data_IF_504707945070
#
_entry.id   IF_504707945070
#
_cell.length_a   1.000
_cell.length_b   1.000
_cell.length_c   1.000
_cell.angle_alpha   90.00
_cell.angle_beta   90.00
_cell.angle_gamma   90.00
#
_symmetry.space_group_name_H-M   'P 1'
#
loop_
_entity.id
_entity.type
_entity.pdbx_description
1 polymer ?
#
# COMPACT_ATOMS: atom_id res chain seq x y z
N UNK A 1 1.24 28.88 -50.06
CA UNK A 1 0.65 28.13 -50.90
C UNK A 1 0.31 26.95 -49.72
N UNK A 2 -0.69 26.32 -49.40
CA UNK A 2 -1.20 25.91 -48.34
C UNK A 2 -1.59 24.57 -49.06
N UNK A 3 -0.46 23.17 -48.41
CA UNK A 3 -0.49 21.88 -49.09
C UNK A 3 -1.78 21.39 -47.67
N UNK A 4 -2.28 20.79 -47.96
CA UNK A 4 -3.60 19.63 -46.89
C UNK A 4 -3.54 18.43 -47.42
N UNK A 5 -2.79 17.62 -46.87
CA UNK A 5 -2.89 16.17 -47.09
C UNK A 5 -3.51 15.51 -45.92
N UNK A 6 -5.15 14.77 -46.28
CA UNK A 6 -5.54 13.83 -45.95
C UNK A 6 -5.22 12.06 -45.82
N UNK A 7 -4.93 11.72 -44.78
CA UNK A 7 -4.87 10.17 -45.08
C UNK A 7 -5.37 9.64 -43.69
N UNK A 8 -6.29 8.95 -44.28
CA UNK A 8 -7.12 7.98 -44.06
C UNK A 8 -7.64 7.37 -42.19
N UNK A 9 -8.45 7.30 -41.43
CA UNK A 9 -8.69 6.31 -40.71
C UNK A 9 -8.44 5.51 -41.30
N UNK A 10 -8.06 4.60 -40.46
CA UNK A 10 -8.12 2.96 -40.55
C UNK A 10 -8.54 2.50 -39.10
N UNK A 11 -10.22 2.12 -39.12
CA UNK A 11 -10.75 1.65 -37.76
C UNK A 11 -10.31 -0.18 -38.18
N UNK A 12 -9.30 -0.60 -37.03
CA UNK A 12 -9.30 -2.25 -36.55
C UNK A 12 -9.80 -2.05 -35.42
N UNK A 13 -11.08 -2.41 -35.31
CA UNK A 13 -11.83 -3.21 -34.41
C UNK A 13 -11.65 -4.80 -33.96
N UNK A 14 -10.48 -5.14 -33.04
CA UNK A 14 -9.89 -6.16 -32.81
C UNK A 14 -10.99 -6.66 -31.12
N UNK A 15 -11.77 -7.04 -31.53
CA UNK A 15 -12.92 -8.16 -30.45
C UNK A 15 -11.77 -9.25 -29.70
N UNK A 16 -11.54 -9.00 -28.57
CA UNK A 16 -11.11 -10.47 -27.67
C UNK A 16 -11.63 -10.30 -26.32
N UNK A 17 -12.38 -11.48 -27.07
CA UNK A 17 -13.79 -11.87 -25.66
C UNK A 17 -12.15 -12.70 -24.91
N UNK A 18 -11.66 -13.36 -23.36
CA UNK A 18 -11.14 -13.76 -22.87
C UNK A 18 -12.34 -13.82 -21.46
N UNK A 19 -13.10 -15.04 -21.39
CA UNK A 19 -13.92 -15.56 -20.40
C UNK A 19 -13.02 -16.54 -19.41
N UNK A 20 -12.51 -16.44 -18.59
CA UNK A 20 -11.67 -17.28 -17.40
C UNK A 20 -11.57 -16.72 -16.16
N UNK A 21 -12.48 -16.74 -15.40
CA UNK A 21 -12.54 -16.45 -13.86
C UNK A 21 -12.93 -17.98 -13.52
N UNK A 22 -12.01 -18.73 -12.90
CA UNK A 22 -11.79 -20.25 -12.54
C UNK A 22 -10.76 -20.31 -11.66
N UNK A 23 -10.20 -19.75 -10.52
CA UNK A 23 -9.38 -19.71 -9.69
C UNK A 23 -10.04 -20.58 -8.37
N UNK A 24 -9.75 -21.78 -8.24
CA UNK A 24 -9.98 -22.48 -7.27
C UNK A 24 -9.39 -21.39 -5.86
N UNK A 25 -10.39 -21.15 -4.85
CA UNK A 25 -9.34 -20.85 -3.98
C UNK A 25 -9.28 -22.09 -3.01
N UNK A 26 -7.49 -22.03 -2.18
CA UNK A 26 -7.41 -23.31 -1.60
C UNK A 26 -7.40 -22.96 0.13
N UNK A 27 -8.53 -22.55 0.70
CA UNK A 27 -8.48 -23.12 2.63
C UNK A 27 -7.26 -23.68 2.99
N UNK A 28 -6.31 -23.06 3.47
CA UNK A 28 -5.51 -23.86 4.05
C UNK A 28 -5.83 -24.27 5.77
N UNK A 29 -7.31 -24.56 6.11
CA UNK A 29 -7.44 -25.08 7.49
C UNK A 29 -6.22 -25.18 8.23
N UNK A 30 -5.50 -23.88 8.76
CA UNK A 30 -4.81 -23.30 9.78
C UNK A 30 -5.46 -23.89 11.12
N UNK A 31 -6.33 -25.54 11.20
CA UNK A 31 -6.13 -25.14 12.72
C UNK A 31 -4.93 -25.32 13.91
N UNK A 32 -5.02 -23.85 13.99
CA UNK A 32 -3.89 -23.07 15.00
C UNK A 32 -4.81 -22.62 15.87
N UNK A 33 -6.12 -22.26 16.74
CA UNK A 33 -6.42 -22.23 17.74
C UNK A 33 -5.67 -20.52 18.21
N UNK A 34 -7.23 -19.78 18.22
CA UNK A 34 -6.67 -18.26 18.74
C UNK A 34 -8.00 -17.21 18.27
N UNK A 35 -8.75 -17.83 18.71
CA UNK A 35 -10.28 -17.20 18.14
C UNK A 35 -10.67 -15.69 18.82
N UNK A 36 -9.55 -14.89 18.80
CA UNK A 36 -9.44 -13.65 19.61
C UNK A 36 -10.41 -12.45 18.73
N UNK A 37 -12.02 -12.20 18.96
CA UNK A 37 -12.46 -11.18 18.50
C UNK A 37 -12.46 -9.96 19.35
N UNK A 38 -11.58 -8.85 18.11
CA UNK A 38 -11.43 -8.09 18.67
C UNK A 38 -12.87 -7.04 17.99
N UNK A 39 -13.53 -6.91 18.90
CA UNK A 39 -14.77 -5.67 18.69
C UNK A 39 -14.79 -4.57 18.77
N UNK A 40 -14.79 -3.64 18.23
CA UNK A 40 -14.78 -1.68 18.59
C UNK A 40 -16.01 -1.32 18.94
N UNK A 41 -15.54 -0.62 20.51
CA UNK A 41 -16.38 0.60 20.70
C UNK A 41 -18.03 0.37 20.74
N UNK A 42 -18.51 1.16 21.68
CA UNK A 42 -19.36 2.11 21.44
C UNK A 42 -20.61 1.27 22.48
N UNK A 43 -20.65 1.84 24.19
CA UNK A 43 -21.64 2.67 24.41
C UNK A 43 -23.46 2.45 24.20
N UNK A 44 -23.92 2.17 25.74
CA UNK A 44 -25.31 2.92 26.48
C UNK A 44 -26.46 1.15 26.36
N UNK A 45 -26.56 1.23 27.36
CA UNK A 45 -27.88 0.44 28.11
C UNK A 45 -28.40 -0.97 27.35
N UNK A 46 -29.02 -1.55 27.87
CA UNK A 46 -30.37 -2.26 28.40
C UNK A 46 -30.12 -3.54 29.10
N UNK A 47 -30.90 -3.61 30.16
CA UNK A 47 -31.45 -4.77 30.90
C UNK A 47 -31.45 -5.84 30.07
N UNK A 48 -31.19 -7.03 29.91
CA UNK A 48 -31.86 -8.17 29.89
C UNK A 48 -31.46 -9.82 30.15
N UNK A 49 -32.39 -10.06 31.51
CA UNK A 49 -31.89 -11.34 32.30
C UNK A 49 -32.57 -12.16 31.79
N UNK A 50 -31.52 -13.01 31.22
CA UNK A 50 -31.81 -14.43 31.08
C UNK A 50 -31.51 -15.34 31.49
N UNK A 51 -31.49 -15.80 32.30
CA UNK A 51 -30.64 -17.06 32.86
C UNK A 51 -30.13 -18.48 32.57
N UNK A 52 -29.62 -18.18 31.48
CA UNK A 52 -28.56 -18.80 30.63
C UNK A 52 -27.54 -19.91 31.18
N UNK A 53 -28.04 -21.43 31.61
CA UNK A 53 -27.27 -22.15 32.45
C UNK A 53 -25.47 -21.76 32.20
N UNK A 54 -24.78 -20.99 33.52
CA UNK A 54 -23.48 -20.64 33.25
C UNK A 54 -22.82 -22.18 32.82
N UNK A 55 -22.27 -22.24 31.69
CA UNK A 55 -20.92 -23.39 31.40
C UNK A 55 -19.88 -22.68 32.00
N UNK A 56 -19.83 -23.11 33.57
CA UNK A 56 -18.58 -22.85 34.13
C UNK A 56 -17.67 -23.28 33.81
N UNK A 57 -16.61 -23.03 32.45
CA UNK A 57 -15.16 -23.31 32.01
C UNK A 57 -14.75 -22.70 33.00
N UNK A 58 -14.23 -24.14 33.71
CA UNK A 58 -13.42 -24.33 35.00
C UNK A 58 -12.18 -23.75 33.91
N UNK A 59 -11.71 -22.47 33.86
CA UNK A 59 -10.66 -22.03 33.50
C UNK A 59 -9.77 -22.24 34.89
N UNK A 60 -8.86 -23.40 34.07
CA UNK A 60 -7.81 -23.47 34.56
C UNK A 60 -6.59 -22.56 34.23
N UNK A 61 -6.45 -21.93 35.15
CA UNK A 61 -5.78 -20.90 35.06
C UNK A 61 -4.52 -21.39 35.17
N UNK A 62 -3.37 -22.04 34.58
CA UNK A 62 -2.38 -21.99 34.45
C UNK A 62 -1.91 -20.87 34.69
N UNK A 63 -0.81 -20.61 35.41
CA UNK A 63 -0.43 -19.05 35.56
C UNK A 63 0.76 -19.30 34.34
N UNK A 64 0.59 -18.45 33.76
CA UNK A 64 1.61 -18.02 32.28
C UNK A 64 3.26 -18.30 32.81
N UNK A 65 3.95 -19.52 32.06
CA UNK A 65 4.83 -20.12 32.74
C UNK A 65 6.14 -19.71 32.30
N UNK A 66 5.67 -18.39 31.44
CA UNK A 66 6.44 -17.74 30.28
C UNK A 66 7.15 -16.36 31.34
N UNK A 67 7.90 -16.14 31.20
CA UNK A 67 7.92 -14.72 32.18
C UNK A 67 6.99 -13.71 31.13
N UNK A 68 6.68 -12.71 31.98
CA UNK A 68 6.04 -11.96 30.80
C UNK A 68 7.71 -10.71 29.61
N UNK A 69 7.30 -10.61 28.50
CA UNK A 69 8.11 -9.20 27.88
C UNK A 69 8.17 -8.63 28.12
N UNK A 70 9.96 -8.45 28.70
CA UNK A 70 9.90 -6.64 29.12
C UNK A 70 10.61 -6.23 27.48
N UNK A 71 10.17 -5.67 26.94
CA UNK A 71 11.04 -4.46 26.22
C UNK A 71 11.91 -3.91 26.58
N UNK A 72 13.06 -3.79 26.75
CA UNK A 72 14.50 -2.95 26.75
C UNK A 72 13.94 -1.89 26.70
N UNK A 73 13.30 -1.45 25.89
CA UNK A 73 12.65 0.01 25.16
C UNK A 73 14.16 0.49 24.12
N UNK A 74 13.50 1.13 23.15
CA UNK A 74 14.73 2.17 22.41
C UNK A 74 14.55 3.56 23.48
N UNK A 75 15.97 4.13 23.41
CA UNK A 75 16.28 5.52 23.65
C UNK A 75 14.92 6.42 22.65
N UNK A 76 14.64 7.85 23.32
CA UNK A 76 14.53 8.40 22.08
C UNK A 76 14.76 8.28 20.49
N UNK A 77 14.17 7.80 20.06
CA UNK A 77 14.70 7.61 18.43
C UNK A 77 14.74 9.35 17.86
N UNK A 78 15.63 9.57 17.12
CA UNK A 78 16.05 10.66 16.48
C UNK A 78 14.84 10.78 15.47
N UNK A 79 14.31 11.99 14.70
CA UNK A 79 13.12 12.46 13.85
C UNK A 79 14.09 11.63 12.69
N UNK A 80 12.55 11.14 11.94
CA UNK A 80 13.31 10.45 10.48
C UNK A 80 14.22 11.68 9.75
N UNK A 81 15.16 11.19 9.03
CA UNK A 81 16.14 11.61 7.60
C UNK A 81 15.03 11.77 6.80
N UNK A 82 14.98 13.08 6.19
CA UNK A 82 14.24 13.35 4.96
C UNK A 82 15.55 13.60 3.75
N UNK A 83 15.32 13.07 2.43
CA UNK A 83 16.39 12.75 1.27
C UNK A 83 15.95 13.25 0.66
N UNK A 84 15.28 14.26 -0.14
CA UNK A 84 14.80 14.43 -1.33
C UNK A 84 15.47 15.27 -2.60
N UNK A 85 15.88 14.65 -3.60
CA UNK A 85 16.75 15.00 -4.48
C UNK A 85 16.15 15.99 -5.82
N UNK A 86 14.74 15.26 -5.54
CA UNK A 86 13.12 15.74 -6.30
C UNK A 86 12.17 15.60 -5.88
N UNK A 87 11.21 15.96 -6.63
CA UNK A 87 10.00 16.34 -6.31
C UNK A 87 8.71 15.08 -6.75
N UNK A 88 8.08 13.67 -6.03
CA UNK A 88 7.32 13.10 -7.17
C UNK A 88 6.19 13.76 -7.53
N UNK A 89 5.49 14.24 -6.80
CA UNK A 89 4.17 14.89 -7.58
C UNK A 89 4.28 16.05 -8.97
N UNK A 90 5.35 16.58 -8.84
CA UNK A 90 5.99 17.54 -10.01
C UNK A 90 5.59 17.26 -11.21
N UNK A 91 5.10 18.29 -12.22
CA UNK A 91 5.12 17.54 -13.47
C UNK A 91 5.93 18.01 -14.39
N UNK A 92 6.78 17.36 -15.52
CA UNK A 92 6.98 16.15 -15.55
C UNK A 92 8.84 16.00 -15.42
N UNK A 93 9.40 14.61 -15.44
CA UNK A 93 9.01 13.34 -14.43
C UNK A 93 9.74 14.04 -12.86
N UNK A 94 8.86 15.10 -12.34
CA UNK A 94 9.98 15.49 -10.84
C UNK A 94 11.15 16.12 -11.45
N UNK A 95 11.57 16.85 -10.42
CA UNK A 95 13.03 17.70 -11.55
C UNK A 95 14.34 17.24 -11.72
N UNK A 96 13.78 15.62 -12.16
CA UNK A 96 14.69 15.30 -12.48
C UNK A 96 15.17 15.72 -14.55
N UNK A 97 16.20 14.43 -14.75
CA UNK A 97 16.52 14.59 -16.24
C UNK A 97 15.72 13.83 -17.36
N UNK A 98 15.82 14.52 -18.52
CA UNK A 98 14.98 13.74 -19.47
C UNK A 98 15.23 12.55 -19.63
N UNK A 99 14.45 11.33 -19.39
CA UNK A 99 14.31 9.72 -19.46
C UNK A 99 14.85 9.37 -17.94
N UNK A 100 14.50 10.10 -16.92
CA UNK A 100 14.13 9.85 -15.69
C UNK A 100 13.02 9.69 -15.13
N UNK A 101 12.84 9.91 -13.66
CA UNK A 101 11.55 10.62 -13.03
C UNK A 101 11.81 9.95 -11.52
N UNK A 102 11.45 10.68 -10.34
CA UNK A 102 11.55 10.81 -9.50
C UNK A 102 10.82 9.91 -8.45
N UNK A 103 11.07 8.57 -8.32
CA UNK A 103 10.88 7.77 -6.91
C UNK A 103 10.77 7.78 -5.98
N UNK A 104 9.74 7.98 -4.75
CA UNK A 104 9.88 7.83 -3.60
C UNK A 104 10.67 6.73 -2.76
N UNK A 105 11.56 6.88 -1.89
CA UNK A 105 11.90 5.81 -1.47
C UNK A 105 12.01 5.48 -0.09
N UNK A 106 12.23 4.55 0.87
CA UNK A 106 12.24 4.81 2.39
C UNK A 106 13.24 3.56 2.68
N UNK A 107 14.65 4.12 3.21
CA UNK A 107 15.75 3.05 4.36
C UNK A 107 15.71 2.59 5.20
N UNK A 108 15.09 1.51 5.39
CA UNK A 108 15.10 0.88 6.63
C UNK A 108 15.96 0.86 7.49
N UNK A 109 16.05 0.92 8.18
CA UNK A 109 17.32 1.01 9.39
C UNK A 109 17.97 -0.31 9.73
N UNK A 110 19.17 -0.36 10.06
CA UNK A 110 19.81 -1.93 10.10
C UNK A 110 20.16 -2.18 11.70
N UNK A 111 20.12 -1.53 12.59
CA UNK A 111 19.48 -2.20 14.10
C UNK A 111 18.19 -1.39 14.43
N UNK A 112 17.13 -1.55 15.69
CA UNK A 112 16.06 -1.31 15.99
C UNK A 112 15.79 -0.11 16.38
N UNK A 113 16.60 1.01 16.97
CA UNK A 113 16.40 2.30 17.85
C UNK A 113 17.14 3.11 16.55
N UNK A 114 17.36 2.77 15.36
CA UNK A 114 17.80 3.55 13.93
C UNK A 114 16.38 4.09 13.71
N UNK A 115 16.10 5.78 12.96
CA UNK A 115 15.54 5.97 12.35
C UNK A 115 15.57 5.52 10.79
N UNK A 116 14.25 5.63 10.29
CA UNK A 116 14.58 4.99 8.95
C UNK A 116 14.71 6.25 8.30
N UNK A 117 14.97 6.43 6.74
CA UNK A 117 15.25 7.39 6.50
C UNK A 117 14.35 7.51 4.98
N UNK A 118 13.31 8.95 4.42
CA UNK A 118 12.54 8.50 3.29
C UNK A 118 13.04 9.94 2.81
N UNK A 119 12.83 9.51 1.15
CA UNK A 119 13.15 10.47 0.47
C UNK A 119 12.84 10.21 -0.85
N UNK A 120 13.16 11.05 -2.43
CA UNK A 120 13.15 10.81 -3.58
C UNK A 120 14.14 11.10 -4.30
N UNK A 121 14.25 10.12 -5.51
CA UNK A 121 15.73 10.12 -6.21
C UNK A 121 15.09 10.24 -7.41
N UNK A 122 15.79 10.32 -8.45
CA UNK A 122 15.77 10.35 -10.35
C UNK A 122 16.22 9.23 -10.45
N UNK A 123 15.58 7.82 -10.81
CA UNK A 123 15.68 7.35 -11.60
C UNK A 123 15.29 6.78 -13.04
N UNK A 124 15.94 6.06 -13.95
CA UNK A 124 14.95 5.60 -14.87
C UNK A 124 13.42 5.68 -15.32
N UNK A 125 12.64 6.57 -16.19
CA UNK A 125 11.24 6.00 -16.51
C UNK A 125 10.87 4.95 -16.67
N UNK A 126 10.49 4.52 -15.68
CA UNK A 126 9.66 3.03 -16.47
C UNK A 126 8.36 3.24 -17.33
N UNK A 127 7.77 2.59 -17.13
CA UNK A 127 6.56 2.17 -18.05
C UNK A 127 5.51 1.61 -17.54
N UNK A 128 5.34 1.14 -16.75
CA UNK A 128 4.51 0.25 -15.73
C UNK A 128 3.35 1.21 -15.25
N UNK A 129 2.26 1.09 -16.02
CA UNK A 129 0.79 1.47 -15.75
C UNK A 129 0.12 1.26 -14.03
N UNK A 130 -0.97 2.00 -14.16
CA UNK A 130 -1.90 1.36 -12.54
C UNK A 130 -2.27 -0.04 -12.74
N UNK A 131 -1.23 -0.49 -12.05
CA UNK A 131 -2.11 -2.07 -11.41
C UNK A 131 -1.34 -3.17 -12.29
N UNK A 132 0.01 -2.60 -12.63
CA UNK A 132 0.42 -3.47 -13.67
C UNK A 132 1.86 -3.79 -12.71
N UNK A 133 2.25 -5.41 -12.99
CA UNK A 133 3.30 -5.94 -12.12
C UNK A 133 4.65 -4.82 -12.22
N UNK A 134 5.34 -4.90 -11.16
CA UNK A 134 6.42 -4.11 -11.36
C UNK A 134 8.25 -4.93 -10.62
N UNK A 135 7.79 -5.94 -10.72
CA UNK A 135 8.77 -6.93 -11.34
C UNK A 135 9.57 -6.84 -12.46
N UNK A 136 10.36 -6.29 -12.66
CA UNK A 136 10.80 -5.97 -13.87
C UNK A 136 11.19 -4.71 -14.82
N UNK A 137 10.14 -4.43 -14.94
CA UNK A 137 9.69 -3.18 -15.41
C UNK A 137 9.21 -1.78 -14.34
N UNK A 138 10.07 -0.97 -14.44
CA UNK A 138 9.73 0.20 -13.59
C UNK A 138 8.68 0.94 -13.77
N UNK A 139 7.59 1.18 -12.77
CA UNK A 139 7.14 2.03 -13.10
C UNK A 139 6.77 3.87 -13.98
N UNK A 140 6.02 3.39 -14.20
CA UNK A 140 5.93 5.19 -15.52
C UNK A 140 6.01 6.24 -14.44
N UNK A 141 6.33 7.44 -14.76
CA UNK A 141 6.49 9.07 -14.21
C UNK A 141 5.17 8.99 -13.15
N UNK A 142 5.34 9.43 -11.84
CA UNK A 142 4.14 9.60 -10.80
C UNK A 142 3.14 7.82 -10.96
N UNK A 143 3.73 6.88 -10.75
CA UNK A 143 3.52 5.93 -10.15
C UNK A 143 4.85 5.20 -9.19
N UNK A 144 4.72 4.54 -8.55
CA UNK A 144 5.06 4.02 -7.39
C UNK A 144 4.61 2.13 -7.47
N UNK A 145 5.91 1.52 -7.10
CA UNK A 145 5.70 0.27 -6.72
C UNK A 145 5.96 -0.11 -5.49
N UNK A 146 4.06 -0.69 -5.23
CA UNK A 146 3.58 -0.88 -3.44
C UNK A 146 3.48 -2.27 -3.62
N UNK A 147 3.49 -3.41 -2.28
CA UNK A 147 3.23 -4.44 -1.88
C UNK A 147 1.57 -4.67 -1.55
N UNK A 148 0.73 -5.34 -1.98
CA UNK A 148 -0.79 -5.32 -1.47
C UNK A 148 -0.71 -6.75 -1.73
N UNK A 149 -2.01 -7.22 -0.92
CA UNK A 149 -2.35 -8.54 -1.14
C UNK A 149 -2.62 -9.26 -2.25
N UNK A 150 -1.94 -9.15 -3.58
CA UNK A 150 -2.07 -9.43 -4.98
C UNK A 150 -1.20 -9.23 -5.70
N UNK A 151 -0.28 -9.07 -4.72
CA UNK A 151 1.13 -8.68 -5.25
C UNK A 151 2.12 -7.59 -5.09
N UNK A 152 3.18 -7.50 -6.26
CA UNK A 152 3.34 -5.89 -6.02
C UNK A 152 3.25 -5.10 -7.51
N UNK A 153 2.52 -4.05 -7.19
CA UNK A 153 2.05 -3.34 -8.54
C UNK A 153 2.43 -1.80 -8.68
N UNK A 154 2.39 -0.80 -9.49
CA UNK A 154 2.20 0.15 -9.77
C UNK A 154 0.89 0.89 -9.64
N UNK A 155 1.32 2.08 -8.61
CA UNK A 155 -0.14 2.37 -8.41
C UNK A 155 0.09 4.31 -8.47
N UNK A 156 -0.37 4.67 -8.74
CA UNK A 156 -0.81 6.45 -9.37
C UNK A 156 -0.54 7.29 -7.96
N UNK A 157 0.89 7.79 -7.74
CA UNK A 157 0.78 8.43 -6.59
C UNK A 157 0.11 9.36 -6.44
N UNK A 158 -0.11 10.28 -5.38
CA UNK A 158 -1.31 11.17 -4.80
C UNK A 158 -0.71 11.87 -3.38
N UNK A 159 -0.99 13.10 -3.74
CA UNK A 159 -1.45 13.40 -1.95
C UNK A 159 -1.98 13.77 -1.01
N UNK A 160 -1.10 13.12 0.02
CA UNK A 160 -2.01 12.99 1.83
C UNK A 160 -2.67 14.13 2.07
N UNK A 161 -2.34 15.36 1.27
CA UNK A 161 -3.17 16.61 1.71
C UNK A 161 -4.11 17.42 0.81
N UNK A 162 -3.78 16.90 -0.82
CA UNK A 162 -4.81 17.19 -1.69
C UNK A 162 -6.02 16.15 -2.17
N UNK A 163 -6.87 16.37 -1.72
CA UNK A 163 -8.20 15.87 -2.41
C UNK A 163 -8.80 15.37 -3.36
N UNK A 164 -9.35 14.54 -3.63
CA UNK A 164 -9.19 14.29 -5.08
C UNK A 164 -7.83 14.28 -6.25
N UNK A 165 -6.97 13.78 -5.55
CA UNK A 165 -5.93 13.76 -6.41
C UNK A 165 -5.37 12.28 -7.14
N UNK A 166 -6.55 10.96 -6.74
CA UNK A 166 -6.74 10.01 -7.32
C UNK A 166 -8.06 9.93 -8.32
N UNK A 167 -7.64 9.09 -9.86
CA UNK A 167 -8.57 9.06 -10.19
C UNK A 167 -10.29 8.16 -9.94
N UNK A 168 -11.31 8.50 -10.43
CA UNK A 168 -12.38 7.87 -10.13
C UNK A 168 -12.79 6.75 -9.80
N UNK A 169 -13.01 6.61 -8.44
CA UNK A 169 -13.07 4.76 -7.47
C UNK A 169 -11.65 4.45 -6.94
N UNK A 170 -10.66 5.35 -6.97
CA UNK A 170 -9.39 4.65 -6.02
C UNK A 170 -9.34 6.15 -5.03
N UNK A 171 -9.08 5.60 -3.51
CA UNK A 171 -8.55 6.35 -2.71
C UNK A 171 -6.74 6.59 -2.19
N UNK A 172 -6.80 7.73 -1.89
CA UNK A 172 -5.24 7.49 -2.05
C UNK A 172 -5.18 7.74 -0.91
N UNK A 173 -4.58 6.40 -0.20
CA UNK A 173 -4.12 6.06 0.90
C UNK A 173 -2.35 6.20 1.10
N UNK A 174 -2.13 6.04 2.54
CA UNK A 174 -0.65 6.34 2.86
C UNK A 174 0.37 5.45 2.40
N UNK A 175 1.33 5.46 1.64
CA UNK A 175 2.50 4.97 1.66
C UNK A 175 3.40 4.93 2.98
N UNK A 176 4.62 4.14 2.60
CA UNK A 176 5.89 4.04 3.55
C UNK A 176 6.61 5.52 3.23
N UNK A 177 6.27 6.19 2.74
CA UNK A 177 7.09 7.76 2.64
C UNK A 177 6.09 8.21 2.79
N UNK A 178 6.51 9.34 3.78
CA UNK A 178 5.34 10.89 5.01
C UNK A 178 5.32 11.44 3.10
N UNK A 179 3.86 12.09 3.60
CA UNK A 179 3.83 13.10 3.00
C UNK A 179 2.98 12.72 1.65
N UNK A 180 3.29 11.32 1.00
CA UNK A 180 2.41 10.81 0.04
C UNK A 180 1.35 9.60 -0.34
N UNK A 181 0.67 9.26 -1.22
CA UNK A 181 -0.42 8.11 -0.92
C UNK A 181 -0.04 7.45 -2.69
N UNK A 182 -0.27 6.55 -2.13
CA UNK A 182 -1.23 5.60 -3.56
C UNK A 182 -2.53 5.38 -3.64
N UNK A 183 -2.82 5.43 -4.93
CA UNK A 183 -4.32 5.77 -5.52
C UNK A 183 -4.33 3.84 -5.63
N UNK A 184 -5.49 3.59 -4.56
CA UNK A 184 -6.00 2.06 -4.65
C UNK A 184 -7.21 1.74 -3.98
#
# INVERSE_FOLDING_TARGET
>A
MRWVIPVLSGVTALALSFSACGGTVYQQESDLIGQDSGTDAKKDSAKDSTPGKDVVVKDQWHPDVLPDYADPGCPDAPPPIIDKQCEPLKAPPGDCLEGEACYPYVIYPSAPCEAETYGAMCEPAGTGQQNEPCYGEPCAPGHVCVITGAGTVCVQLCSLTQPGSCPDGLVCESIDVTGYGGCL
#
